data_IF_070440700912
#
_entry.id   IF_070440700912
#
_cell.length_a   1.000
_cell.length_b   1.000
_cell.length_c   1.000
_cell.angle_alpha   90.00
_cell.angle_beta   90.00
_cell.angle_gamma   90.00
#
_symmetry.space_group_name_H-M   'P 1'
#
loop_
_entity.id
_entity.type
_entity.pdbx_description
1 polymer ?
#
# COMPACT_ATOMS: atom_id res chain seq x y z
N UNK A 1 3.31 -30.25 -12.83
CA UNK A 1 3.57 -29.23 -12.59
C UNK A 1 3.17 -29.16 -11.01
N UNK A 2 3.65 -28.91 -10.01
CA UNK A 2 3.23 -28.68 -8.58
C UNK A 2 2.18 -27.55 -8.75
N UNK A 3 0.99 -27.59 -8.41
CA UNK A 3 -0.28 -26.40 -8.19
C UNK A 3 -0.08 -25.77 -6.95
N UNK A 4 1.18 -25.05 -7.30
CA UNK A 4 0.95 -23.81 -6.43
C UNK A 4 0.76 -22.89 -6.61
N UNK A 5 -0.22 -22.00 -6.19
CA UNK A 5 -0.30 -20.75 -6.54
C UNK A 5 0.49 -19.86 -5.77
N UNK A 6 1.58 -18.96 -6.36
CA UNK A 6 2.45 -17.61 -5.92
C UNK A 6 1.48 -16.35 -6.17
N UNK A 7 1.51 -15.80 -4.70
CA UNK A 7 1.19 -14.47 -5.02
C UNK A 7 2.07 -13.63 -6.36
N UNK A 8 1.07 -12.65 -7.25
CA UNK A 8 1.00 -12.40 -8.06
C UNK A 8 0.40 -11.30 -8.64
N UNK A 9 0.62 -10.02 -9.11
CA UNK A 9 -0.34 -8.90 -9.42
C UNK A 9 0.13 -7.81 -10.41
N UNK A 10 1.48 -7.11 -10.64
CA UNK A 10 1.71 -6.52 -11.30
C UNK A 10 2.62 -7.05 -12.51
N UNK A 11 2.99 -7.82 -12.32
CA UNK A 11 3.85 -9.09 -13.15
C UNK A 11 5.37 -8.46 -13.87
N UNK A 12 5.20 -7.12 -13.42
CA UNK A 12 6.27 -6.72 -13.98
C UNK A 12 7.65 -5.93 -12.98
N UNK A 13 7.48 -6.62 -12.02
CA UNK A 13 8.69 -6.37 -10.78
C UNK A 13 8.46 -4.90 -10.13
N UNK A 14 7.08 -4.44 -10.33
CA UNK A 14 6.99 -2.84 -9.97
C UNK A 14 6.01 -3.18 -8.17
N UNK A 15 5.41 -3.99 -8.26
CA UNK A 15 4.64 -4.23 -6.45
C UNK A 15 5.34 -5.03 -5.43
N UNK A 16 5.67 -5.66 -5.71
CA UNK A 16 6.46 -6.41 -4.63
C UNK A 16 5.79 -7.64 -3.75
N UNK A 17 4.48 -7.89 -4.46
CA UNK A 17 3.80 -9.61 -4.09
C UNK A 17 4.50 -10.33 -4.19
N UNK A 18 4.86 -10.34 -5.20
CA UNK A 18 5.14 -12.16 -5.59
C UNK A 18 6.81 -11.84 -4.84
N UNK A 19 6.60 -11.39 -3.83
CA UNK A 19 8.34 -11.92 -3.04
C UNK A 19 8.58 -12.92 -2.68
N UNK A 20 9.25 -13.69 -2.85
CA UNK A 20 9.44 -15.22 -2.48
C UNK A 20 10.98 -15.26 -1.67
N UNK A 21 11.26 -16.34 -0.68
CA UNK A 21 12.76 -16.54 -0.29
C UNK A 21 13.64 -17.68 -0.89
N UNK A 22 14.66 -17.91 -1.59
CA UNK A 22 15.10 -18.95 -2.44
C UNK A 22 16.12 -19.70 -0.98
N UNK A 23 15.41 -20.59 -0.50
CA UNK A 23 16.14 -21.94 0.14
C UNK A 23 17.09 -22.07 -0.07
N UNK A 24 17.29 -22.28 -1.71
CA UNK A 24 17.79 -22.76 -2.50
C UNK A 24 18.10 -22.98 -3.65
N UNK A 25 19.22 -22.49 -4.35
CA UNK A 25 19.24 -22.44 -5.92
C UNK A 25 19.18 -20.98 -6.41
N UNK A 26 19.95 -20.98 -7.48
CA UNK A 26 19.46 -19.87 -8.49
C UNK A 26 18.82 -18.90 -9.27
N UNK A 27 18.72 -17.85 -9.44
CA UNK A 27 17.72 -17.16 -10.74
C UNK A 27 18.40 -15.93 -11.28
N UNK A 28 18.15 -15.51 -12.59
CA UNK A 28 18.50 -13.84 -12.89
C UNK A 28 17.58 -13.42 -13.39
N UNK A 29 17.81 -12.52 -13.43
CA UNK A 29 16.52 -11.70 -14.19
C UNK A 29 17.15 -11.15 -15.61
N UNK A 30 16.40 -10.18 -16.33
CA UNK A 30 16.84 -9.73 -17.83
C UNK A 30 17.07 -8.24 -17.37
N UNK A 31 16.31 -7.79 -16.68
CA UNK A 31 16.43 -6.76 -15.46
C UNK A 31 16.22 -6.49 -14.75
N UNK A 32 16.71 -6.19 -13.33
CA UNK A 32 16.70 -5.70 -11.87
C UNK A 32 15.23 -5.38 -11.49
N UNK A 33 14.54 -6.06 -10.95
CA UNK A 33 13.33 -5.56 -10.56
C UNK A 33 12.98 -4.23 -9.98
N UNK A 34 12.44 -3.15 -9.94
CA UNK A 34 12.19 -2.33 -9.12
C UNK A 34 11.50 -2.48 -7.55
N UNK A 35 10.99 -2.95 -7.34
CA UNK A 35 10.63 -3.48 -5.85
C UNK A 35 11.02 -4.69 -5.46
N UNK A 36 12.63 -4.92 -5.99
CA UNK A 36 13.69 -5.75 -4.87
C UNK A 36 15.09 -4.68 -5.01
N UNK A 37 15.05 -4.92 -3.65
CA UNK A 37 16.60 -4.13 -3.51
C UNK A 37 17.22 -5.02 -3.39
N UNK A 38 19.11 -4.80 -3.55
CA UNK A 38 20.09 -4.90 -3.55
C UNK A 38 20.33 -6.29 -2.08
N UNK A 39 19.77 -5.64 -1.03
CA UNK A 39 19.87 -6.28 0.21
C UNK A 39 19.35 -7.34 0.49
N UNK A 40 17.81 -7.10 -0.41
CA UNK A 40 16.50 -8.64 -0.39
C UNK A 40 17.34 -9.52 -1.26
N UNK A 41 18.07 -9.07 -2.54
CA UNK A 41 18.27 -10.04 -3.10
C UNK A 41 19.65 -10.95 -2.11
N UNK A 42 20.27 -10.39 -2.05
CA UNK A 42 21.30 -11.07 -0.85
C UNK A 42 21.45 -11.52 -0.20
N UNK A 43 19.84 -11.05 0.88
CA UNK A 43 19.39 -12.14 1.48
C UNK A 43 18.67 -13.44 1.31
N UNK A 44 18.52 -13.71 -0.24
CA UNK A 44 18.18 -14.68 -1.01
C UNK A 44 16.80 -14.44 -1.20
N UNK A 45 15.96 -13.20 -1.19
CA UNK A 45 14.77 -12.69 -1.93
C UNK A 45 14.69 -12.52 -3.10
N UNK A 46 13.59 -13.09 -4.06
CA UNK A 46 13.38 -12.67 -5.20
C UNK A 46 11.75 -12.62 -5.80
N UNK A 47 11.95 -12.06 -6.86
CA UNK A 47 10.45 -11.49 -7.20
C UNK A 47 9.82 -12.50 -8.10
N UNK A 48 9.03 -13.80 -7.96
CA UNK A 48 8.65 -14.72 -8.82
C UNK A 48 8.18 -14.33 -10.15
N UNK A 49 7.39 -13.27 -10.46
CA UNK A 49 7.11 -12.64 -11.92
C UNK A 49 8.33 -12.18 -12.77
N UNK A 50 9.30 -12.02 -12.31
CA UNK A 50 10.40 -11.84 -12.62
C UNK A 50 11.73 -12.80 -13.02
N UNK A 51 11.62 -13.45 -12.04
CA UNK A 51 12.73 -14.23 -11.46
C UNK A 51 12.81 -15.82 -12.96
N UNK A 52 14.11 -15.65 -13.24
CA UNK A 52 14.37 -16.88 -14.25
C UNK A 52 15.28 -17.98 -13.76
N UNK A 53 14.58 -18.94 -13.57
CA UNK A 53 15.44 -20.14 -12.62
C UNK A 53 16.48 -20.74 -13.27
N UNK A 54 17.69 -20.30 -12.71
CA UNK A 54 19.68 -21.37 -12.95
C UNK A 54 19.56 -22.33 -12.95
N UNK A 55 18.63 -22.94 -11.74
CA UNK A 55 19.11 -24.25 -11.18
C UNK A 55 17.53 -24.88 -10.45
N UNK A 56 17.54 -25.69 -10.13
CA UNK A 56 17.03 -25.83 -8.96
C UNK A 56 16.33 -25.37 -8.39
N UNK A 57 14.79 -25.15 -7.91
CA UNK A 57 15.13 -24.13 -6.59
C UNK A 57 14.32 -24.46 -5.61
N UNK A 58 14.50 -24.24 -4.40
CA UNK A 58 13.75 -24.43 -3.27
C UNK A 58 12.99 -23.48 -2.70
N UNK A 59 11.74 -23.12 -2.61
CA UNK A 59 11.27 -21.24 -2.12
C UNK A 59 10.64 -21.91 -0.95
N UNK A 60 10.57 -20.03 0.07
CA UNK A 60 9.11 -20.22 0.69
C UNK A 60 8.35 -19.35 0.34
N UNK A 61 7.09 -18.74 0.66
CA UNK A 61 6.50 -17.90 0.76
C UNK A 61 6.18 -17.44 2.60
N UNK A 62 5.92 -16.22 2.14
CA UNK A 62 5.90 -15.50 3.32
C UNK A 62 4.15 -16.43 3.80
N UNK A 63 4.17 -16.89 4.25
CA UNK A 63 3.11 -17.92 5.35
C UNK A 63 1.88 -16.92 6.16
N UNK A 64 1.55 -15.90 5.36
CA UNK A 64 0.01 -15.50 6.41
C UNK A 64 -0.60 -16.29 6.52
N UNK A 65 -1.09 -16.69 8.11
CA UNK A 65 -2.64 -17.34 8.24
C UNK A 65 -3.62 -16.62 7.55
N UNK A 66 -3.86 -15.52 7.28
CA UNK A 66 -4.85 -14.46 6.53
C UNK A 66 -5.43 -15.39 5.36
N UNK A 67 -6.43 -15.63 5.57
CA UNK A 67 -7.62 -16.15 4.07
C UNK A 67 -7.85 -15.08 3.53
N UNK A 68 -7.26 -14.93 1.90
CA UNK A 68 -8.05 -13.46 1.26
C UNK A 68 -9.04 -14.20 0.56
N UNK A 69 -9.63 -13.27 0.26
CA UNK A 69 -11.30 -13.49 -0.75
C UNK A 69 -10.63 -13.67 -2.40
N UNK A 70 -11.45 -14.16 -2.81
CA UNK A 70 -11.22 -14.93 -4.23
C UNK A 70 -11.71 -13.37 -4.79
N UNK A 71 -10.88 -12.98 -5.83
CA UNK A 71 -12.02 -11.52 -7.04
C UNK A 71 -12.92 -12.29 -7.47
N UNK A 72 -13.37 -10.79 -7.56
CA UNK A 72 -14.84 -11.09 -8.60
C UNK A 72 -15.34 -9.43 -9.23
N UNK A 73 -15.40 -9.78 -10.45
CA UNK A 73 -16.04 -8.43 -11.15
C UNK A 73 -17.29 -8.56 -10.57
N UNK A 74 -17.67 -7.14 -10.33
CA UNK A 74 -19.23 -6.49 -10.26
C UNK A 74 -19.40 -5.42 -10.62
N UNK A 75 -20.17 -4.97 -10.67
CA UNK A 75 -21.24 -3.22 -11.03
C UNK A 75 -20.98 -2.40 -9.50
N UNK A 76 -20.59 -1.56 -10.01
CA UNK A 76 -20.58 -0.36 -8.48
C UNK A 76 -20.83 1.09 -9.29
N UNK A 77 -21.50 1.77 -8.24
CA UNK A 77 -21.69 3.35 -8.55
C UNK A 77 -21.30 4.09 -7.97
N UNK A 78 -20.95 5.20 -8.09
CA UNK A 78 -20.25 6.54 -7.69
C UNK A 78 -21.39 7.22 -6.64
N UNK A 79 -21.06 6.63 -5.40
CA UNK A 79 -22.23 7.10 -4.16
C UNK A 79 -21.66 8.93 -4.00
N UNK A 80 -20.36 9.04 -3.68
CA UNK A 80 -19.42 10.05 -3.30
C UNK A 80 -18.45 10.66 -4.41
N UNK A 81 -18.64 11.86 -4.50
CA UNK A 81 -17.10 12.06 -4.90
C UNK A 81 -16.78 13.55 -4.04
N UNK A 82 -15.46 13.72 -3.81
CA UNK A 82 -15.48 14.65 -3.00
C UNK A 82 -13.84 15.32 -3.32
N UNK A 83 -13.66 16.31 -3.69
CA UNK A 83 -12.41 16.89 -3.85
C UNK A 83 -11.86 17.51 -2.20
N UNK A 84 -11.00 16.68 -1.54
CA UNK A 84 -10.34 16.88 -0.44
C UNK A 84 -8.89 17.41 -0.29
N UNK A 85 -8.17 17.36 -1.59
CA UNK A 85 -7.09 18.70 -1.70
C UNK A 85 -7.21 18.75 -3.15
N UNK A 86 -6.16 19.86 -4.06
CA UNK A 86 -6.27 20.08 -5.29
C UNK A 86 -5.74 19.21 -5.93
N UNK A 87 -5.12 17.73 -5.65
CA UNK A 87 -5.37 16.88 -6.62
C UNK A 87 -5.97 15.61 -5.83
N UNK A 88 -6.41 15.41 -4.58
CA UNK A 88 -6.78 14.40 -4.20
C UNK A 88 -8.43 14.30 -4.41
N UNK A 89 -9.15 13.05 -4.30
CA UNK A 89 -10.31 13.07 -4.21
C UNK A 89 -11.18 11.79 -3.76
N UNK A 90 -11.70 11.96 -2.56
CA UNK A 90 -12.37 10.86 -1.98
C UNK A 90 -13.48 10.52 -2.69
N UNK A 91 -13.49 8.90 -3.05
CA UNK A 91 -14.37 8.50 -3.72
C UNK A 91 -15.19 7.38 -3.26
N UNK A 92 -16.51 7.71 -2.74
CA UNK A 92 -17.34 6.45 -2.57
C UNK A 92 -18.17 5.91 -3.35
N UNK A 93 -17.92 4.17 -3.44
CA UNK A 93 -18.39 3.65 -4.18
C UNK A 93 -19.59 2.96 -3.49
N UNK A 94 -20.67 3.10 -4.01
CA UNK A 94 -21.79 1.89 -3.79
C UNK A 94 -21.86 0.47 -4.56
N UNK A 95 -21.76 -0.52 -3.57
CA UNK A 95 -21.98 -2.14 -4.00
C UNK A 95 -23.11 -2.76 -4.18
N UNK A 96 -23.54 -3.68 -4.55
CA UNK A 96 -24.61 -4.30 -4.84
C UNK A 96 -24.70 -5.02 -3.23
N UNK A 97 -25.91 -5.42 -2.87
CA UNK A 97 -26.35 -6.21 -1.81
C UNK A 97 -25.56 -6.86 -1.23
N UNK A 98 -25.26 -7.60 -2.20
CA UNK A 98 -24.32 -9.08 -1.58
C UNK A 98 -22.72 -8.30 -0.54
N UNK A 99 -22.42 -6.76 -1.06
CA UNK A 99 -21.11 -6.41 -0.62
C UNK A 99 -20.27 -6.91 -1.16
N UNK A 100 -18.82 -6.37 -0.27
CA UNK A 100 -17.85 -7.20 -1.01
C UNK A 100 -16.69 -7.34 0.59
N UNK A 101 -16.50 -9.12 0.98
CA UNK A 101 -15.80 -9.18 1.62
C UNK A 101 -14.26 -9.35 1.04
N UNK A 102 -13.64 -7.95 1.80
CA UNK A 102 -11.91 -7.97 1.94
C UNK A 102 -11.05 -7.58 3.05
N UNK A 103 -9.67 -8.18 2.83
CA UNK A 103 -8.84 -7.96 4.07
C UNK A 103 -8.24 -6.39 4.24
N UNK A 104 -8.87 -5.64 5.22
CA UNK A 104 -8.03 -4.36 5.01
C UNK A 104 -6.55 -3.90 4.60
N UNK A 105 -6.29 -2.80 3.53
CA UNK A 105 -4.74 -3.16 3.28
C UNK A 105 -4.97 -3.49 1.56
N UNK A 106 -6.18 -4.69 0.53
CA UNK A 106 -6.74 -5.01 -0.47
C UNK A 106 -6.96 -3.63 -1.35
N UNK A 107 -6.61 -3.68 -2.31
CA UNK A 107 -7.06 -3.34 -3.35
C UNK A 107 -7.74 -3.49 -4.65
N UNK A 108 -8.97 -2.55 -5.30
CA UNK A 108 -9.78 -2.86 -6.52
C UNK A 108 -8.84 -2.62 -7.74
N UNK A 109 -9.29 -3.59 -9.19
CA UNK A 109 -9.40 -2.50 -9.99
C UNK A 109 -10.13 -2.32 -11.00
N UNK A 110 -10.47 -0.98 -11.27
CA UNK A 110 -12.07 -0.47 -12.11
C UNK A 110 -11.11 -0.65 -13.55
N UNK A 111 -11.98 -1.62 -14.10
CA UNK A 111 -12.23 -1.99 -15.51
C UNK A 111 -12.26 -0.73 -16.44
N UNK A 112 -11.55 -0.81 -17.38
CA UNK A 112 -11.91 0.81 -18.50
C UNK A 112 -12.36 0.03 -19.72
N UNK A 113 -13.20 0.51 -20.46
CA UNK A 113 -14.26 0.22 -21.33
C UNK A 113 -12.69 -0.20 -22.57
N UNK A 114 -11.95 0.10 -22.99
CA UNK A 114 -10.87 -0.25 -23.79
C UNK A 114 -10.11 -1.74 -23.48
N UNK A 115 -10.35 -2.71 -22.08
CA UNK A 115 -10.02 -3.74 -21.21
C UNK A 115 -8.68 -3.35 -20.13
N UNK A 116 -8.29 -2.38 -20.52
CA UNK A 116 -7.18 -1.88 -19.23
C UNK A 116 -7.99 -1.53 -18.09
N UNK A 117 -7.04 -1.95 -16.81
CA UNK A 117 -7.80 -1.82 -15.76
C UNK A 117 -6.32 -0.35 -14.59
N UNK A 118 -7.42 0.45 -13.67
CA UNK A 118 -6.63 1.16 -12.72
C UNK A 118 -6.84 0.70 -11.28
N UNK A 119 -5.54 0.32 -10.81
CA UNK A 119 -5.75 -0.07 -9.35
C UNK A 119 -5.87 0.98 -8.36
N UNK A 120 -6.60 0.97 -7.16
CA UNK A 120 -6.71 1.94 -6.21
C UNK A 120 -7.28 1.02 -4.92
N UNK A 121 -6.61 1.12 -3.66
CA UNK A 121 -6.25 0.80 -2.16
C UNK A 121 -7.64 0.86 -1.74
N UNK A 122 -8.47 0.18 -1.05
CA UNK A 122 -9.43 0.49 -0.70
C UNK A 122 -9.27 1.59 0.91
N UNK A 123 -9.86 2.12 1.39
CA UNK A 123 -9.82 2.88 1.97
C UNK A 123 -10.54 2.83 3.54
N UNK A 124 -11.19 1.99 3.71
CA UNK A 124 -11.70 1.72 4.53
C UNK A 124 -11.77 0.47 5.34
N UNK A 125 -11.89 -0.27 6.61
CA UNK A 125 -11.66 -1.54 7.26
C UNK A 125 -12.94 -2.67 6.48
N UNK A 126 -14.04 -2.29 5.97
CA UNK A 126 -14.95 -3.05 5.49
C UNK A 126 -15.67 -2.14 4.68
N UNK A 127 -16.42 -2.87 3.71
CA UNK A 127 -16.90 -2.27 2.47
C UNK A 127 -18.95 -2.12 3.02
N UNK A 128 -19.21 -3.20 3.94
CA UNK A 128 -20.71 -3.75 3.89
C UNK A 128 -21.04 -3.21 2.33
N UNK A 129 -22.40 -2.14 1.90
CA UNK A 129 -22.90 -1.89 0.50
C UNK A 129 -21.77 -0.31 0.27
N UNK A 130 -20.27 -0.23 1.21
CA UNK A 130 -20.05 1.34 0.37
C UNK A 130 -18.75 0.88 0.56
N UNK A 131 -17.86 1.02 -0.29
CA UNK A 131 -16.06 1.04 -0.28
C UNK A 131 -15.47 2.41 -0.46
N UNK A 132 -14.31 2.70 0.11
CA UNK A 132 -14.25 4.36 -0.10
C UNK A 132 -12.32 4.26 -0.72
N UNK A 133 -12.37 5.17 -1.30
CA UNK A 133 -10.99 5.26 -1.81
C UNK A 133 -10.50 6.57 -2.07
N UNK A 134 -8.99 7.22 -1.71
CA UNK A 134 -8.61 8.23 -1.85
C UNK A 134 -7.39 8.54 -3.03
N UNK A 135 -8.22 8.87 -3.98
CA UNK A 135 -7.57 8.94 -5.46
C UNK A 135 -6.70 10.26 -5.81
N UNK A 136 -5.53 10.10 -6.24
CA UNK A 136 -5.16 11.13 -6.97
C UNK A 136 -5.31 11.07 -8.28
N UNK A 137 -5.94 12.85 -8.62
CA UNK A 137 -5.65 12.91 -9.87
C UNK A 137 -4.28 13.28 -10.56
N UNK A 138 -3.83 12.57 -11.24
CA UNK A 138 -2.94 12.92 -12.56
C UNK A 138 -3.23 13.07 -13.75
N UNK A 139 -2.78 15.32 -14.25
CA UNK A 139 -2.59 15.56 -15.12
C UNK A 139 -2.44 14.61 -16.55
N UNK A 140 -3.95 14.64 -17.28
CA UNK A 140 -3.74 13.65 -18.48
C UNK A 140 -3.92 12.05 -18.35
N UNK A 141 -4.57 11.80 -16.87
CA UNK A 141 -4.60 10.27 -16.85
C UNK A 141 -5.97 9.69 -17.20
N UNK A 142 -6.19 9.18 -18.02
CA UNK A 142 -7.36 8.63 -18.54
C UNK A 142 -8.27 7.96 -17.82
N UNK A 143 -8.42 7.68 -16.49
CA UNK A 143 -9.32 7.52 -15.33
C UNK A 143 -9.01 8.49 -14.75
N UNK A 144 -7.88 9.24 -13.93
CA UNK A 144 -8.28 9.88 -12.77
C UNK A 144 -8.25 11.07 -13.28
N UNK A 145 -7.93 11.62 -14.58
CA UNK A 145 -7.99 12.90 -14.94
C UNK A 145 -9.20 13.26 -15.79
N UNK A 146 -9.03 12.55 -16.96
CA UNK A 146 -10.49 12.47 -17.81
C UNK A 146 -12.09 11.61 -17.01
N UNK A 147 -12.13 10.52 -16.71
CA UNK A 147 -13.22 9.90 -16.47
C UNK A 147 -13.99 10.61 -14.80
N UNK A 148 -12.88 10.52 -14.58
CA UNK A 148 -13.05 10.91 -12.75
C UNK A 148 -13.42 12.45 -12.54
N UNK A 149 -12.41 13.17 -13.29
CA UNK A 149 -13.12 14.67 -13.37
C UNK A 149 -14.43 15.21 -13.94
N UNK A 150 -15.06 14.01 -14.85
CA UNK A 150 -16.21 14.16 -15.35
C UNK A 150 -17.73 13.25 -14.85
N UNK A 151 -16.83 12.16 -13.65
CA UNK A 151 -17.49 11.43 -12.81
C UNK A 151 -18.98 12.24 -11.87
N UNK A 152 -19.96 11.83 -12.26
CA UNK A 152 -21.07 12.40 -11.27
C UNK A 152 -21.20 11.21 -10.46
N UNK A 153 -22.18 11.89 -9.26
CA UNK A 153 -23.02 10.62 -8.28
C UNK A 153 -24.04 9.76 -9.33
N UNK A 154 -23.91 8.94 -8.96
CA UNK A 154 -24.83 7.63 -10.26
C UNK A 154 -24.48 7.12 -11.17
N UNK A 155 -23.15 7.56 -11.44
CA UNK A 155 -22.19 7.15 -12.99
C UNK A 155 -21.99 5.79 -12.36
N UNK A 156 -21.74 4.71 -13.43
CA UNK A 156 -21.81 3.09 -12.85
C UNK A 156 -20.21 2.70 -13.46
N UNK A 157 -19.75 1.88 -12.79
CA UNK A 157 -18.57 1.78 -13.58
C UNK A 157 -18.61 -0.43 -13.16
N UNK A 158 -17.59 -0.86 -13.90
CA UNK A 158 -16.89 -2.06 -13.32
C UNK A 158 -16.02 -2.60 -12.57
N UNK A 159 -15.83 -2.99 -11.62
CA UNK A 159 -14.55 -3.41 -10.35
C UNK A 159 -14.64 -4.52 -10.45
N UNK A 160 -13.14 -5.20 -10.35
CA UNK A 160 -12.36 -5.93 -9.78
C UNK A 160 -11.89 -6.15 -8.60
N UNK A 161 -12.32 -6.81 -7.70
CA UNK A 161 -12.49 -6.51 -6.48
C UNK A 161 -12.26 -8.04 -5.82
N UNK A 162 -12.10 -8.16 -4.24
CA UNK A 162 -10.54 -7.90 -3.94
C UNK A 162 -8.97 -8.22 -4.91
N UNK A 163 -8.16 -7.64 -4.48
CA UNK A 163 -6.76 -7.73 -5.37
C UNK A 163 -5.86 -7.79 -3.69
N UNK A 164 -4.88 -7.98 -3.99
CA UNK A 164 -3.55 -7.61 -3.20
C UNK A 164 -3.56 -8.57 -1.94
N UNK A 165 -2.15 -8.37 -1.56
CA UNK A 165 -2.03 -9.42 -0.31
C UNK A 165 -1.46 -7.92 0.88
N UNK A 166 -1.27 -7.28 0.79
CA UNK A 166 -0.85 -5.94 1.83
C UNK A 166 -1.94 -5.96 2.74
N UNK A 167 -1.65 -6.79 4.07
CA UNK A 167 -2.47 -6.63 5.09
C UNK A 167 -2.16 -6.56 6.14
N UNK A 168 -2.56 -6.40 7.34
CA UNK A 168 -1.78 -6.51 8.71
C UNK A 168 -1.64 -7.91 9.28
N UNK A 169 -0.45 -8.93 9.59
CA UNK A 169 -0.08 -9.50 9.92
C UNK A 169 -0.25 -9.82 11.53
N UNK A 170 -1.43 -10.15 11.99
CA UNK A 170 -2.12 -10.80 13.52
C UNK A 170 -1.38 -11.47 14.46
N UNK A 171 -0.32 -12.04 13.54
CA UNK A 171 0.50 -13.24 14.14
C UNK A 171 2.08 -12.71 14.19
N UNK A 172 2.19 -11.24 14.04
CA UNK A 172 3.48 -10.64 14.36
C UNK A 172 3.24 -9.52 15.46
N UNK A 173 3.50 -9.83 16.47
CA UNK A 173 3.12 -9.21 17.53
C UNK A 173 4.14 -7.75 17.97
N UNK A 174 4.70 -7.51 17.03
CA UNK A 174 5.56 -6.47 16.75
C UNK A 174 5.03 -5.07 17.14
N UNK A 175 5.61 -4.26 17.81
CA UNK A 175 5.31 -2.80 17.63
C UNK A 175 5.50 -2.56 15.91
N UNK A 176 4.09 -1.91 15.48
CA UNK A 176 4.54 -1.32 14.17
C UNK A 176 4.66 0.03 14.05
N UNK A 177 5.67 0.08 13.04
CA UNK A 177 5.80 1.52 12.17
C UNK A 177 5.48 1.37 10.90
N UNK A 178 3.95 2.34 10.62
CA UNK A 178 3.37 2.23 9.77
C UNK A 178 3.84 4.06 8.68
N UNK A 179 4.45 3.56 7.29
CA UNK A 179 5.05 4.17 6.75
C UNK A 179 3.86 4.91 5.15
N UNK A 180 3.61 5.86 4.90
CA UNK A 180 2.26 6.33 4.41
C UNK A 180 2.80 7.82 3.27
N UNK A 181 2.99 7.58 2.26
CA UNK A 181 3.51 8.96 1.39
C UNK A 181 2.07 9.35 0.34
N UNK A 182 1.49 10.42 0.51
CA UNK A 182 0.64 10.88 -0.34
C UNK A 182 -1.02 10.21 -0.02
N UNK A 183 -1.21 9.45 -1.66
CA UNK A 183 -2.37 8.55 -0.89
C UNK A 183 -1.94 6.80 -0.49
N UNK A 184 -0.96 6.77 -0.68
CA UNK A 184 -0.31 5.65 0.30
C UNK A 184 -1.30 5.63 1.58
N UNK A 185 -1.75 6.21 2.47
CA UNK A 185 -2.32 6.21 3.80
C UNK A 185 -3.55 5.81 3.52
N UNK A 186 -4.32 5.40 2.09
CA UNK A 186 -5.43 4.92 2.18
C UNK A 186 -5.41 2.87 2.95
N UNK A 187 -4.55 2.38 1.73
CA UNK A 187 -4.44 0.92 2.60
C UNK A 187 -3.90 1.01 3.86
N UNK A 188 -3.09 1.83 4.27
CA UNK A 188 -2.83 1.86 6.10
C UNK A 188 -4.15 2.39 6.76
N UNK A 189 -4.56 3.66 6.83
CA UNK A 189 -5.84 4.02 7.08
C UNK A 189 -6.50 2.78 7.40
N UNK A 190 -7.11 1.82 6.27
CA UNK A 190 -8.22 0.87 6.81
C UNK A 190 -7.70 -0.68 7.02
N UNK A 191 -6.43 -0.86 7.28
CA UNK A 191 -5.75 -1.60 8.48
C UNK A 191 -5.62 -0.82 10.02
N UNK A 192 -5.68 0.41 9.98
CA UNK A 192 -5.37 0.87 11.39
C UNK A 192 -7.12 0.90 11.64
N UNK A 193 -7.64 1.66 10.87
CA UNK A 193 -9.70 1.43 11.52
C UNK A 193 -10.00 0.19 11.49
N UNK A 194 -8.84 -0.93 11.34
CA UNK A 194 -10.29 -2.52 11.41
C UNK A 194 -9.14 -2.98 13.35
N UNK A 195 -8.09 -1.86 13.80
CA UNK A 195 -7.39 -2.26 14.98
C UNK A 195 -7.91 -1.42 15.96
N UNK A 196 -9.06 -0.20 15.88
CA UNK A 196 -9.27 1.02 16.47
C UNK A 196 -10.29 -0.16 17.15
N UNK A 197 -9.72 0.25 18.48
CA UNK A 197 -10.97 -0.42 20.16
C UNK A 197 -10.47 -1.70 20.49
N UNK A 198 -9.46 -2.61 19.45
CA UNK A 198 -9.25 -3.71 19.95
C UNK A 198 -8.15 -3.31 21.17
N UNK A 199 -7.94 -4.68 22.35
CA UNK A 199 -7.91 -4.81 23.22
C UNK A 199 -6.50 -5.44 22.88
N UNK A 200 -6.01 -6.60 21.97
CA UNK A 200 -4.89 -6.52 21.53
C UNK A 200 -4.50 -6.26 20.30
N UNK A 201 -4.42 -4.71 20.09
CA UNK A 201 -3.41 -4.33 19.25
C UNK A 201 -2.17 -3.48 20.19
N UNK A 202 -1.04 -4.36 19.23
CA UNK A 202 0.30 -3.72 19.42
C UNK A 202 0.64 -1.93 19.32
N UNK A 203 1.49 -1.56 19.87
CA UNK A 203 1.75 0.22 19.55
C UNK A 203 1.98 0.30 18.17
N UNK A 204 1.47 1.58 17.81
CA UNK A 204 1.31 1.68 16.72
C UNK A 204 1.98 3.22 16.33
N UNK A 205 3.17 3.53 15.44
CA UNK A 205 3.30 4.84 15.20
C UNK A 205 3.31 4.45 13.74
N UNK A 206 2.41 5.80 13.44
CA UNK A 206 2.25 6.63 11.90
C UNK A 206 2.89 7.31 11.58
N UNK A 207 3.71 7.35 10.42
CA UNK A 207 4.65 8.49 9.35
C UNK A 207 3.56 8.87 7.95
N UNK A 208 3.18 9.90 8.50
CA UNK A 208 2.35 10.20 6.53
C UNK A 208 3.03 11.32 5.84
N UNK A 209 3.75 10.99 5.34
CA UNK A 209 4.85 12.27 4.67
C UNK A 209 3.58 12.83 3.28
N UNK A 210 3.53 14.44 3.37
CA UNK A 210 2.57 14.94 2.41
C UNK A 210 4.16 16.07 1.61
N UNK A 211 3.28 16.98 0.83
CA UNK A 211 3.89 17.71 0.38
C UNK A 211 3.89 19.35 1.83
N UNK A 212 2.66 19.84 1.72
CA UNK A 212 1.98 21.34 2.32
C UNK A 212 1.21 20.77 3.32
N UNK A 213 1.15 21.61 4.43
CA UNK A 213 -0.11 21.45 5.42
C UNK A 213 -1.08 21.30 4.80
N UNK A 214 -1.97 21.81 3.60
CA UNK A 214 -3.09 21.71 3.14
C UNK A 214 -3.71 20.18 2.75
N UNK A 215 -2.07 19.38 2.00
CA UNK A 215 -2.09 18.21 1.58
C UNK A 215 -3.02 17.07 2.91
N UNK A 216 -2.86 17.44 4.16
CA UNK A 216 -2.66 16.30 5.62
C UNK A 216 -4.23 16.63 5.76
N UNK A 217 -5.04 15.88 4.63
CA UNK A 217 -6.72 16.03 4.71
C UNK A 217 -7.11 15.53 5.71
N UNK A 218 -6.62 14.11 6.17
CA UNK A 218 -6.89 13.51 7.31
C UNK A 218 -6.57 13.18 8.58
N UNK A 219 -5.60 14.84 8.66
CA UNK A 219 -5.05 14.95 9.71
C UNK A 219 -5.82 14.98 11.39
N UNK A 220 -6.83 15.82 11.03
CA UNK A 220 -7.49 15.96 12.10
C UNK A 220 -8.62 14.41 12.58
N UNK A 221 -9.08 13.55 11.74
CA UNK A 221 -9.92 11.95 11.55
C UNK A 221 -8.05 11.36 12.16
N UNK A 222 -7.53 11.59 12.09
CA UNK A 222 -6.36 10.19 12.23
C UNK A 222 -5.74 10.92 13.72
N UNK A 223 -6.07 11.97 13.87
CA UNK A 223 -5.34 12.75 15.37
C UNK A 223 -6.07 12.10 16.43
N UNK A 224 -7.58 11.69 16.13
CA UNK A 224 -8.46 11.75 16.59
C UNK A 224 -8.93 9.70 17.28
N UNK A 225 -7.68 9.52 16.67
CA UNK A 225 -7.79 8.03 17.09
C UNK A 225 -6.68 7.50 18.31
N UNK A 226 -6.17 8.75 18.72
CA UNK A 226 -5.33 9.15 19.91
C UNK A 226 -6.65 8.32 21.56
N UNK A 227 -5.73 7.38 21.72
CA UNK A 227 -7.01 6.43 23.00
C UNK A 227 -7.93 5.81 22.04
N UNK A 228 -7.89 4.95 21.10
CA UNK A 228 -8.36 4.36 20.54
C UNK A 228 -7.90 3.31 19.64
N UNK A 229 -6.42 3.47 19.59
CA UNK A 229 -5.36 2.41 19.29
C UNK A 229 -4.41 2.53 20.12
N UNK A 230 -3.45 1.49 21.15
CA UNK A 230 -3.43 1.40 22.36
C UNK A 230 -1.44 2.31 21.58
N UNK A 231 -0.98 2.58 22.75
CA UNK A 231 0.09 3.54 22.31
C UNK A 231 0.38 4.17 20.98
N UNK A 232 -0.65 5.22 20.33
CA UNK A 232 -0.82 5.72 19.24
C UNK A 232 -0.06 6.73 18.74
N UNK A 233 1.61 6.46 18.29
CA UNK A 233 1.66 7.93 17.76
C UNK A 233 1.22 8.12 16.51
N UNK A 234 1.27 9.63 16.39
CA UNK A 234 1.04 9.70 14.90
C UNK A 234 1.98 11.30 14.38
N UNK A 235 3.11 11.19 13.30
CA UNK A 235 3.65 12.02 12.81
C UNK A 235 3.51 12.49 11.64
N UNK A 236 2.94 13.43 10.98
CA UNK A 236 2.52 14.12 9.48
C UNK A 236 3.98 14.48 9.21
N UNK A 237 4.78 13.94 8.50
CA UNK A 237 5.78 14.79 7.64
C UNK A 237 5.82 15.75 6.36
N UNK A 238 6.04 16.95 6.34
CA UNK A 238 5.89 17.87 5.36
C UNK A 238 7.48 17.62 4.38
N UNK A 239 7.44 17.67 3.29
CA UNK A 239 8.62 18.11 2.36
C UNK A 239 8.56 18.88 1.79
N UNK A 240 7.90 20.27 2.17
CA UNK A 240 7.53 21.61 1.75
C UNK A 240 6.39 22.13 2.89
N UNK A 241 7.36 22.08 4.05
CA UNK A 241 6.55 22.83 4.81
C UNK A 241 7.05 24.49 4.94
N UNK A 242 5.31 24.62 4.90
CA UNK A 242 5.78 26.59 5.25
C UNK A 242 6.05 27.28 6.17
N UNK A 243 6.45 27.94 6.75
CA UNK A 243 7.40 28.90 7.76
C UNK A 243 6.75 28.31 9.01
N UNK A 244 5.03 28.57 9.60
CA UNK A 244 4.11 28.11 10.33
C UNK A 244 4.24 26.91 10.90
N UNK A 245 5.02 26.02 10.14
CA UNK A 245 4.84 24.77 10.42
C UNK A 245 5.58 23.92 11.83
N UNK A 246 4.86 23.84 12.79
CA UNK A 246 6.13 23.31 13.62
C UNK A 246 6.08 21.84 14.19
N UNK A 247 5.60 21.12 12.97
CA UNK A 247 5.78 19.26 13.14
C UNK A 247 7.20 19.28 12.39
N UNK A 248 7.53 17.90 11.85
CA UNK A 248 8.30 17.25 11.28
C UNK A 248 8.28 17.72 9.54
N UNK A 249 9.65 17.88 9.74
CA UNK A 249 10.18 18.51 8.31
C UNK A 249 10.80 17.37 7.01
N UNK A 250 10.80 17.46 6.07
CA UNK A 250 11.80 16.27 5.18
C UNK A 250 10.90 15.10 4.76
N UNK A 251 11.35 14.10 4.70
CA UNK A 251 10.66 12.34 4.24
C UNK A 251 10.51 11.65 5.38
N UNK A 252 9.52 10.87 5.57
CA UNK A 252 9.44 10.15 6.44
C UNK A 252 10.18 9.02 6.92
N UNK A 253 10.73 8.25 6.16
CA UNK A 253 12.07 7.89 6.54
C UNK A 253 13.01 8.50 7.35
N UNK A 254 13.28 9.47 7.09
CA UNK A 254 14.24 10.36 7.77
C UNK A 254 13.91 10.37 9.21
N UNK A 255 12.73 10.62 9.73
CA UNK A 255 11.85 11.12 10.84
C UNK A 255 11.44 9.50 11.60
N UNK A 256 11.86 8.60 10.81
CA UNK A 256 10.84 7.30 11.78
C UNK A 256 12.70 7.22 12.16
N UNK A 257 14.02 7.39 10.95
CA UNK A 257 15.29 7.13 11.73
C UNK A 257 15.52 8.24 12.86
N UNK A 258 15.21 9.59 12.86
CA UNK A 258 15.15 10.51 13.83
C UNK A 258 14.79 9.62 15.43
N UNK A 259 13.71 9.07 15.11
CA UNK A 259 12.63 8.39 16.31
C UNK A 259 13.15 7.11 17.16
N UNK A 260 13.93 6.12 16.06
CA UNK A 260 14.31 5.42 16.83
C UNK A 260 15.82 4.55 16.25
N UNK A 261 16.16 4.45 17.10
CA UNK A 261 18.04 3.95 16.90
C UNK A 261 18.33 2.46 16.78
N UNK A 262 16.96 1.68 17.19
CA UNK A 262 17.10 0.09 16.83
C UNK A 262 15.19 -0.13 16.61
N UNK A 263 15.19 -1.05 15.22
CA UNK A 263 14.11 -1.11 14.36
C UNK A 263 14.00 -2.62 14.64
N UNK A 264 14.87 -3.69 15.29
CA UNK A 264 15.27 -5.18 15.15
C UNK A 264 14.06 -5.97 15.67
N UNK A 265 13.01 -5.10 16.21
CA UNK A 265 11.68 -5.34 17.04
C UNK A 265 10.89 -5.11 16.56
N UNK A 266 10.86 -4.65 15.22
CA UNK A 266 9.78 -4.13 14.87
C UNK A 266 8.78 -4.47 13.48
N UNK A 267 7.75 -4.77 13.30
CA UNK A 267 7.06 -4.89 12.29
C UNK A 267 6.78 -3.57 11.08
N UNK A 268 7.43 -3.20 10.14
CA UNK A 268 7.06 -2.22 8.92
C UNK A 268 6.04 -2.15 7.89
N UNK A 269 5.38 -1.23 7.67
CA UNK A 269 4.27 -1.26 6.63
C UNK A 269 4.98 0.08 5.64
N UNK A 270 5.00 -0.14 4.47
CA UNK A 270 5.84 1.00 3.85
C UNK A 270 4.41 0.89 2.87
N UNK A 271 4.14 2.06 2.30
CA UNK A 271 2.65 2.28 1.50
C UNK A 271 3.08 3.30 0.22
N UNK A 272 3.12 3.98 -0.48
CA UNK A 272 2.93 4.65 -1.71
C UNK A 272 4.27 4.76 -2.63
N UNK A 273 4.65 5.95 -3.15
CA UNK A 273 5.85 5.95 -3.85
C UNK A 273 6.75 5.10 -4.13
N UNK A 274 7.25 4.25 -4.84
CA UNK A 274 8.53 3.50 -5.42
C UNK A 274 9.86 3.43 -4.83
N UNK A 275 9.99 5.16 -5.17
CA UNK A 275 11.40 5.71 -4.55
C UNK A 275 11.32 6.07 -2.92
N UNK A 276 10.00 5.99 -2.60
CA UNK A 276 10.25 6.38 -1.11
C UNK A 276 10.57 4.85 -0.74
N UNK A 277 9.87 3.79 -0.43
CA UNK A 277 9.74 2.51 -0.16
C UNK A 277 10.88 1.79 -0.49
N UNK A 278 11.64 2.15 -1.94
CA UNK A 278 12.80 1.82 -1.82
C UNK A 278 14.36 1.95 -0.72
N UNK A 279 14.06 3.94 -1.05
CA UNK A 279 14.82 3.84 0.37
C UNK A 279 14.73 4.15 1.76
N UNK A 280 13.66 3.52 2.04
CA UNK A 280 12.86 3.53 3.26
C UNK A 280 13.53 1.64 3.96
N UNK A 281 13.37 0.87 2.67
CA UNK A 281 13.76 -0.45 3.00
C UNK A 281 15.01 -0.43 3.13
N UNK A 282 16.04 0.32 2.20
CA UNK A 282 17.43 0.31 2.57
C UNK A 282 17.86 0.92 3.83
N UNK A 283 17.38 1.76 3.95
CA UNK A 283 18.09 3.04 5.03
C UNK A 283 17.23 2.21 6.54
N UNK A 284 16.21 1.22 6.78
CA UNK A 284 15.41 0.79 7.81
C UNK A 284 16.35 -0.59 8.23
N UNK A 285 16.79 -1.69 7.42
CA UNK A 285 17.21 -2.50 7.50
C UNK A 285 18.71 -1.91 7.89
N UNK A 286 19.00 -1.26 7.53
CA UNK A 286 20.66 -0.42 8.05
C UNK A 286 20.69 0.06 9.73
N UNK A 287 19.37 0.01 10.27
CA UNK A 287 18.82 0.43 11.24
C UNK A 287 18.35 -0.84 12.31
N UNK A 288 18.56 -2.53 11.71
CA UNK A 288 18.69 -3.12 12.41
C UNK A 288 17.55 -3.78 11.75
N UNK A 289 16.05 -2.95 11.05
CA UNK A 289 15.09 -3.80 10.72
C UNK A 289 15.48 -4.92 9.81
N UNK A 290 14.21 -5.78 10.31
CA UNK A 290 14.27 -7.38 9.46
C UNK A 290 13.09 -7.44 8.02
N UNK A 291 13.55 -7.65 6.80
CA UNK A 291 12.96 -7.76 6.04
C UNK A 291 11.91 -8.87 5.61
N UNK A 292 12.03 -9.84 6.83
CA UNK A 292 10.83 -11.05 6.97
C UNK A 292 9.52 -10.04 7.21
N UNK A 293 10.16 -9.02 8.40
CA UNK A 293 9.38 -8.40 8.96
C UNK A 293 8.80 -6.79 7.97
N UNK A 294 8.87 -6.66 7.00
CA UNK A 294 8.70 -5.81 5.89
C UNK A 294 8.22 -5.74 5.25
N UNK A 295 6.45 -5.48 5.19
CA UNK A 295 5.65 -5.26 3.96
C UNK A 295 5.25 -4.28 3.93
N UNK A 296 5.38 -3.84 1.87
CA UNK A 296 5.31 -3.09 1.15
C UNK A 296 4.11 -3.22 0.11
N UNK A 297 3.31 -2.21 -0.13
CA UNK A 297 2.43 -1.85 -0.77
C UNK A 297 3.21 -0.23 -2.00
N UNK A 298 3.24 -0.48 -3.45
CA UNK A 298 3.99 0.48 -4.19
C UNK A 298 3.16 1.08 -5.27
N UNK A 299 2.98 2.02 -5.11
CA UNK A 299 2.03 2.56 -6.63
C UNK A 299 2.88 2.51 -7.34
N UNK A 300 3.03 2.09 -8.02
CA UNK A 300 3.09 2.45 -9.65
C UNK A 300 2.20 2.87 -10.71
N UNK A 301 2.97 4.27 -11.49
CA UNK A 301 2.12 4.96 -12.26
C UNK A 301 2.16 4.52 -14.02
N UNK A 302 1.41 3.72 -14.47
CA UNK A 302 1.32 3.31 -15.81
C UNK A 302 1.90 4.13 -17.05
N UNK A 303 1.96 5.47 -16.74
CA UNK A 303 2.94 6.33 -17.21
C UNK A 303 4.25 6.25 -17.15
N UNK A 304 4.91 5.99 -15.96
CA UNK A 304 5.86 5.34 -16.24
C UNK A 304 6.96 4.43 -17.06
N UNK A 305 5.72 3.37 -17.06
CA UNK A 305 6.59 2.38 -17.78
C UNK A 305 6.61 2.36 -19.17
N UNK A 306 5.60 3.30 -20.05
CA UNK A 306 5.26 3.58 -21.38
C UNK A 306 6.85 5.14 -21.62
N UNK A 307 7.53 4.85 -20.52
CA UNK A 307 8.57 6.10 -21.09
C UNK A 307 9.59 5.08 -20.61
N UNK A 308 9.86 3.83 -20.86
CA UNK A 308 10.90 3.00 -20.30
C UNK A 308 10.95 1.86 -21.21
N UNK A 309 10.22 1.91 -22.37
CA UNK A 309 10.22 0.77 -23.55
C UNK A 309 10.58 1.00 -24.28
#
# INVERSE_FOLDING_TARGET
RADVKLPHECTFGGCGTCRIKLASGTVRYEEFPMALTPEEAAEGYALACQARPESDLCISVASSRQVFPEPRRLPATVQRIEAVTEDIVHLTLALPDAGLDFVPGQYMNVLLPDGETRSFSMASASAGQQVDFHVRRIPGGRYTDHWLGQAQTGAALMIEAPLGVFSYHEEDWRPLIMMATGTGIAPIKAILESLLDKEDCPPVSLYWGMRTEEDLYLKDEIAGWAGRLYEFNFVPVLSRAGASWQGRRGHVQDAVLEDHDDLSEHAIYLCGAPAMIQQAKHLLAGRGASLDHMYADSFTYQHALAAAG
#
